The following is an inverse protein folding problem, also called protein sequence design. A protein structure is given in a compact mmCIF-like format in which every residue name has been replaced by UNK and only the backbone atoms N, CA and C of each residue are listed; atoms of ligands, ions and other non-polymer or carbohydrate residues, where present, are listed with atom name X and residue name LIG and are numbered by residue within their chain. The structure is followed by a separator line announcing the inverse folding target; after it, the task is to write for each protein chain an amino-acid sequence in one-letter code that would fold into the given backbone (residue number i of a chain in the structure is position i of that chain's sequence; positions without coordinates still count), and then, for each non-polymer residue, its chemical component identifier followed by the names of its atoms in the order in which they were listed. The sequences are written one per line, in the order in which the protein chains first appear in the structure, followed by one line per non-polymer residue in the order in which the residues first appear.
data_IF_882187093532
#
_entry.id   IF_882187093532
#
_cell.length_a   1.000
_cell.length_b   1.000
_cell.length_c   1.000
_cell.angle_alpha   90.00
_cell.angle_beta   90.00
_cell.angle_gamma   90.00
#
_symmetry.space_group_name_H-M   'P 1'
#
loop_
_entity.id
_entity.type
_entity.pdbx_description
1 polymer ?
#
# COMPACT_ATOMS: atom_id res chain seq x y z
N UNK A 1 15.35 1.05 -6.66
CA UNK A 1 15.44 2.65 -7.13
C UNK A 1 14.27 2.67 -5.42
N UNK A 2 14.83 3.93 -4.67
CA UNK A 2 13.43 4.14 -3.61
C UNK A 2 12.70 5.22 -4.52
N UNK A 3 11.40 4.81 -4.19
CA UNK A 3 10.53 6.01 -4.32
C UNK A 3 10.54 7.27 -3.83
N UNK A 4 11.85 8.39 -3.96
CA UNK A 4 11.53 9.71 -3.59
C UNK A 4 10.27 10.49 -4.37
N UNK A 5 9.34 10.02 -3.70
CA UNK A 5 7.88 11.82 -4.45
C UNK A 5 8.54 12.60 -3.83
N UNK A 6 8.94 13.57 -4.42
CA UNK A 6 8.85 15.16 -4.16
C UNK A 6 7.75 15.38 -3.35
N UNK A 7 7.76 16.04 -2.04
CA UNK A 7 6.52 16.64 -1.12
C UNK A 7 5.95 15.45 -1.05
N UNK A 8 6.03 14.44 -0.73
CA UNK A 8 5.27 13.43 -0.05
C UNK A 8 5.30 13.49 1.63
N UNK A 9 4.49 14.35 1.99
CA UNK A 9 4.23 14.13 3.54
C UNK A 9 3.49 13.22 3.88
N UNK A 10 4.89 12.88 5.14
CA UNK A 10 4.43 11.99 6.23
C UNK A 10 3.24 12.36 7.14
N UNK A 11 2.22 11.09 7.16
CA UNK A 11 0.94 11.54 8.19
C UNK A 11 1.84 10.10 9.18
N UNK A 12 1.50 10.88 10.59
CA UNK A 12 1.96 9.88 12.20
C UNK A 12 0.57 10.03 12.66
N UNK A 13 0.03 8.99 13.28
CA UNK A 13 -1.08 9.11 14.54
C UNK A 13 -0.64 9.17 16.06
N UNK A 14 -1.53 9.07 16.85
CA UNK A 14 -1.28 10.04 18.16
C UNK A 14 -0.32 8.97 19.12
N UNK A 15 -0.12 8.13 18.32
CA UNK A 15 1.50 6.98 19.28
C UNK A 15 2.95 7.33 18.58
N UNK A 16 2.66 8.04 17.35
CA UNK A 16 3.92 7.86 16.46
C UNK A 16 3.95 7.32 15.59
N UNK A 17 3.35 6.27 15.45
CA UNK A 17 3.12 5.46 13.93
C UNK A 17 3.39 6.15 13.06
N UNK A 18 3.79 5.75 11.65
CA UNK A 18 3.84 6.76 10.57
C UNK A 18 2.56 5.36 9.59
N UNK A 19 1.37 6.60 9.61
CA UNK A 19 0.39 5.97 8.69
C UNK A 19 0.24 5.60 7.59
N UNK A 20 -0.02 4.40 6.95
CA UNK A 20 0.38 3.72 6.17
C UNK A 20 -1.14 2.64 5.43
N UNK A 21 -0.99 2.75 4.15
CA UNK A 21 -2.38 1.90 3.66
C UNK A 21 -1.49 1.03 2.56
N UNK A 22 -2.06 -0.39 2.29
CA UNK A 22 -2.00 -1.40 1.30
C UNK A 22 -3.09 -2.03 1.40
N UNK A 23 -3.00 -3.24 0.21
CA UNK A 23 -4.51 -3.85 -0.52
C UNK A 23 -3.83 -5.66 -1.05
N UNK A 24 -4.27 -6.11 -0.70
CA UNK A 24 -3.72 -7.58 -1.44
C UNK A 24 -4.84 -7.70 -2.56
N UNK A 25 -3.88 -7.43 -3.73
CA UNK A 25 -4.62 -7.71 -4.99
C UNK A 25 -4.15 -9.04 -5.30
N UNK A 26 -6.01 -9.25 -5.00
CA UNK A 26 -6.83 -11.02 -5.67
C UNK A 26 -6.49 -11.09 -7.24
N UNK A 27 -6.52 -12.58 -8.07
CA UNK A 27 -6.47 -12.37 -8.78
C UNK A 27 -7.85 -12.80 -9.49
N UNK A 28 -8.85 -12.76 -8.02
CA UNK A 28 -10.10 -13.51 -8.51
C UNK A 28 -10.98 -13.49 -6.73
N UNK A 29 -12.10 -13.45 -7.01
CA UNK A 29 -13.14 -13.44 -5.78
C UNK A 29 -13.04 -14.61 -5.09
N UNK A 30 -12.38 -15.39 -5.61
CA UNK A 30 -11.23 -16.85 -4.89
C UNK A 30 -10.72 -16.80 -3.96
N UNK A 31 -9.93 -15.06 -4.05
CA UNK A 31 -8.68 -15.05 -3.28
C UNK A 31 -7.28 -16.10 -2.79
N UNK A 32 -7.15 -16.97 -4.36
CA UNK A 32 -6.42 -17.92 -4.07
C UNK A 32 -4.97 -17.56 -4.67
N UNK A 33 -5.07 -16.68 -4.89
CA UNK A 33 -3.72 -15.91 -5.72
C UNK A 33 -3.09 -14.73 -5.50
N UNK A 34 -2.18 -14.03 -4.81
CA UNK A 34 -1.97 -12.44 -4.55
C UNK A 34 -0.87 -11.64 -5.60
N UNK A 35 -0.85 -11.02 -5.96
CA UNK A 35 0.31 -9.62 -6.37
C UNK A 35 1.14 -9.51 -5.44
N UNK A 36 2.21 -9.59 -5.67
CA UNK A 36 3.73 -8.83 -5.04
C UNK A 36 4.26 -8.18 -5.65
N UNK A 37 4.96 -7.17 -5.45
CA UNK A 37 6.08 -6.49 -5.85
C UNK A 37 7.54 -6.86 -5.53
N UNK A 38 8.83 -6.31 -5.89
CA UNK A 38 10.30 -6.04 -5.57
C UNK A 38 9.71 -4.70 -4.60
N UNK A 39 10.88 -5.11 -3.47
CA UNK A 39 11.07 -4.22 -2.17
C UNK A 39 11.89 -3.14 -3.21
N UNK A 40 11.57 -2.09 -2.97
CA UNK A 40 12.75 -0.84 -3.53
C UNK A 40 14.20 -0.73 -3.35
N UNK A 41 14.37 -1.33 -1.85
CA UNK A 41 15.46 -1.31 -1.26
C UNK A 41 16.11 -2.51 -1.06
N UNK A 42 15.38 -3.48 -1.20
CA UNK A 42 15.90 -5.20 -1.46
C UNK A 42 15.59 -5.87 -2.55
N UNK A 43 15.88 -5.61 -3.44
CA UNK A 43 15.02 -6.20 -4.65
C UNK A 43 15.02 -7.65 -4.76
N UNK A 44 15.52 -8.24 -3.64
CA UNK A 44 15.43 -9.77 -4.13
C UNK A 44 14.31 -10.39 -3.02
N UNK A 45 13.84 -9.24 -1.90
CA UNK A 45 12.60 -9.79 -1.19
C UNK A 45 11.35 -8.95 -1.96
N UNK A 46 10.27 -9.81 -1.73
CA UNK A 46 8.90 -9.44 -1.88
C UNK A 46 7.94 -9.03 -1.09
N UNK A 47 6.92 -8.57 -1.87
CA UNK A 47 6.11 -7.14 -0.81
C UNK A 47 5.01 -7.13 -1.16
N UNK A 48 4.22 -6.87 -0.08
CA UNK A 48 2.60 -6.23 -0.70
C UNK A 48 2.61 -4.45 -1.06
N UNK A 49 1.96 -4.43 -2.23
CA UNK A 49 2.24 -2.80 -2.90
C UNK A 49 1.52 -1.95 -1.31
N UNK A 50 1.81 -1.00 -1.32
CA UNK A 50 1.46 0.06 -0.43
C UNK A 50 2.52 1.25 0.17
N UNK A 51 2.20 2.09 0.68
CA UNK A 51 2.88 3.34 0.89
C UNK A 51 1.92 4.32 2.04
N UNK A 52 2.81 5.31 1.78
CA UNK A 52 2.20 6.07 2.79
C UNK A 52 1.16 6.62 2.55
N UNK A 53 0.12 7.12 3.95
CA UNK A 53 -1.56 7.84 3.56
C UNK A 53 -0.90 9.44 3.45
N UNK A 54 -1.39 10.46 2.52
CA UNK A 54 -1.02 11.80 2.13
C UNK A 54 -1.96 12.48 3.31
N UNK A 55 -1.51 13.53 3.77
CA UNK A 55 -2.74 15.02 3.91
C UNK A 55 -4.05 14.80 3.18
N UNK A 56 -4.85 14.15 4.54
CA UNK A 56 -6.58 14.62 4.15
C UNK A 56 -6.71 13.62 3.36
N UNK A 57 -6.20 12.17 2.92
CA UNK A 57 -6.21 11.23 2.38
C UNK A 57 -7.08 9.63 3.76
N UNK A 58 -7.86 9.54 3.25
CA UNK A 58 -8.32 8.50 3.35
C UNK A 58 -7.93 7.14 3.40
N UNK A 59 -7.29 6.43 4.45
CA UNK A 59 -6.59 5.02 3.88
C UNK A 59 -7.01 3.83 2.89
N UNK A 60 -8.20 4.06 2.70
CA UNK A 60 -8.80 3.24 1.30
C UNK A 60 -8.43 3.85 0.15
N UNK A 61 -8.28 5.17 0.05
CA UNK A 61 -8.06 5.99 -1.00
C UNK A 61 -5.89 6.12 -0.93
N UNK A 62 -5.64 6.14 -0.02
CA UNK A 62 -4.51 5.78 -0.23
C UNK A 62 -3.53 4.56 -0.69
N UNK A 63 -4.42 3.28 -0.19
CA UNK A 63 -4.45 1.96 -0.57
C UNK A 63 -4.45 1.71 -2.28
N UNK A 64 -5.86 2.12 -3.04
CA UNK A 64 -6.23 2.02 -4.47
C UNK A 64 -4.97 3.01 -4.90
N UNK A 65 -4.23 4.32 -4.49
CA UNK A 65 -3.38 5.56 -5.27
C UNK A 65 -2.22 4.44 -5.32
N UNK A 66 -1.73 3.55 -4.41
CA UNK A 66 -0.50 2.81 -3.87
C UNK A 66 -0.15 1.64 -4.79
N UNK A 67 -1.32 1.12 -5.11
CA UNK A 67 -1.46 -0.27 -5.88
C UNK A 67 -1.15 -0.15 -7.42
N UNK A 68 -2.07 0.93 -7.68
CA UNK A 68 -1.96 1.26 -8.91
C UNK A 68 -0.53 1.59 -9.50
N UNK A 69 -0.10 2.69 -8.03
CA UNK A 69 1.88 3.11 -8.78
C UNK A 69 2.87 2.35 -8.46
N UNK A 70 2.44 1.28 -7.62
CA UNK A 70 3.80 0.13 -7.23
C UNK A 70 3.61 -0.55 -8.02
N UNK A 71 2.34 -1.46 -8.61
CA UNK A 71 1.76 -2.56 -8.84
C UNK A 71 0.94 -2.42 -10.58
N UNK A 72 0.75 -1.38 -10.87
CA UNK A 72 0.41 -1.29 -11.94
C UNK A 72 -1.19 -1.41 -11.99
N UNK A 73 -1.70 -1.98 -11.41
CA UNK A 73 -3.25 -2.47 -11.39
C UNK A 73 -4.73 -1.67 -10.92
N UNK A 74 -5.63 -1.86 -11.01
CA UNK A 74 -6.74 -1.48 -10.77
C UNK A 74 -7.74 -2.63 -10.60
N UNK A 75 -8.74 -2.15 -9.57
CA UNK A 75 -10.06 -3.24 -9.08
C UNK A 75 -10.70 -2.59 -8.45
N UNK A 76 -11.75 -3.82 -7.82
CA UNK A 76 -13.06 -3.55 -7.34
C UNK A 76 -12.02 -3.54 -5.04
N UNK A 77 -12.50 -2.37 -5.04
CA UNK A 77 -12.10 -2.10 -3.40
C UNK A 77 -13.03 -2.89 -2.50
N UNK A 78 -12.15 -4.27 -1.95
CA UNK A 78 -12.84 -4.92 -1.13
C UNK A 78 -12.98 -4.76 0.40
N UNK A 79 -13.34 -5.39 1.15
CA UNK A 79 -13.38 -5.34 2.84
C UNK A 79 -12.05 -4.69 3.59
N UNK A 80 -12.49 -4.16 4.65
CA UNK A 80 -10.89 -3.22 5.36
C UNK A 80 -10.47 -5.21 5.87
N UNK A 81 -9.35 -5.78 6.13
CA UNK A 81 -8.60 -6.86 6.81
C UNK A 81 -8.55 -6.43 7.92
N UNK A 82 -7.67 -5.23 8.34
CA UNK A 82 -7.40 -4.56 9.79
C UNK A 82 -6.36 -3.55 9.67
N UNK A 83 -6.00 -3.56 10.72
CA UNK A 83 -5.18 -2.38 11.16
C UNK A 83 -4.18 -3.01 11.60
N UNK A 84 -2.74 -3.52 10.84
CA UNK A 84 -1.28 -4.27 11.14
C UNK A 84 -0.35 -3.19 12.02
N UNK A 85 0.07 -3.55 12.92
CA UNK A 85 1.48 -2.95 13.71
C UNK A 85 3.02 -3.69 13.21
N UNK A 86 3.73 -3.06 12.85
CA UNK A 86 4.94 -3.81 13.02
C UNK A 86 6.20 -3.50 12.98
#
# INVERSE_FOLDING_TARGET
MVKEKPNSTRVYDKDGFRRRAACICVRSDAETEVLLVTSSRRPELWIVPGGGVEPNEEPSVTAVREVLEEAGVVGELGRCLGVFEV
#
